data_IF_117710309149
#
_entry.id   IF_117710309149
#
_cell.length_a   1.000
_cell.length_b   1.000
_cell.length_c   1.000
_cell.angle_alpha   90.00
_cell.angle_beta   90.00
_cell.angle_gamma   90.00
#
_symmetry.space_group_name_H-M   'P 1'
#
loop_
_entity.id
_entity.type
_entity.pdbx_description
1 polymer ?
#
# COMPACT_ATOMS: atom_id res chain seq x y z
N UNK A 1 -5.35 2.25 32.65
CA UNK A 1 -4.90 3.39 31.84
C UNK A 1 -5.10 2.72 30.71
N UNK A 2 -5.80 2.62 30.00
CA UNK A 2 -5.21 2.07 28.04
C UNK A 2 -4.77 3.11 27.83
N UNK A 3 -3.61 3.10 27.24
CA UNK A 3 -2.61 3.99 26.27
C UNK A 3 -3.47 3.79 25.08
N UNK A 4 -3.93 4.88 24.58
CA UNK A 4 -4.69 5.05 22.72
C UNK A 4 -3.09 5.50 22.41
N UNK A 5 -2.94 5.11 21.27
CA UNK A 5 -1.78 5.97 20.07
C UNK A 5 -2.83 5.97 19.11
N UNK A 6 -2.50 7.38 18.57
CA UNK A 6 -3.34 8.49 17.39
C UNK A 6 -2.23 7.67 15.83
N UNK A 7 -3.20 7.60 15.07
CA UNK A 7 -2.33 7.42 13.70
C UNK A 7 -2.95 7.89 12.62
N UNK A 8 -2.68 8.45 11.70
CA UNK A 8 -3.26 9.22 10.25
C UNK A 8 -3.63 7.54 9.59
N UNK A 9 -3.07 7.02 9.48
CA UNK A 9 -3.44 5.91 8.45
C UNK A 9 -2.67 4.53 8.91
N UNK A 10 -3.21 3.47 7.76
CA UNK A 10 -2.06 2.26 7.84
C UNK A 10 -1.24 2.58 6.66
N UNK A 11 0.47 2.06 6.83
CA UNK A 11 1.22 2.49 6.05
C UNK A 11 1.54 0.53 5.12
N UNK A 12 1.14 -0.24 5.91
CA UNK A 12 1.70 -1.82 5.40
C UNK A 12 0.83 -2.67 6.11
N UNK A 13 0.10 -3.77 5.26
CA UNK A 13 0.07 -4.63 5.76
C UNK A 13 1.00 -5.87 5.47
N UNK A 14 1.26 -6.77 6.54
CA UNK A 14 2.08 -8.12 5.71
C UNK A 14 1.28 -9.18 6.61
N UNK A 15 2.04 -10.80 6.14
CA UNK A 15 1.46 -11.83 6.47
C UNK A 15 3.29 -12.25 6.74
N UNK A 16 3.35 -12.34 8.02
CA UNK A 16 4.48 -12.76 7.60
C UNK A 16 4.68 -13.97 9.34
N UNK A 17 5.86 -14.73 9.68
CA UNK A 17 5.62 -15.80 10.98
C UNK A 17 4.27 -16.33 11.01
N UNK A 18 3.40 -16.86 10.63
CA UNK A 18 2.13 -16.73 11.03
C UNK A 18 1.32 -16.21 11.26
N UNK A 19 1.78 -14.57 11.48
CA UNK A 19 0.97 -13.33 12.11
C UNK A 19 0.85 -12.61 10.80
N UNK A 20 -0.48 -12.12 10.87
CA UNK A 20 -0.53 -10.38 10.02
C UNK A 20 0.37 -9.76 10.92
N UNK A 21 1.00 -8.34 10.48
CA UNK A 21 1.06 -7.28 10.73
C UNK A 21 1.04 -6.23 10.13
N UNK A 22 0.07 -5.24 10.76
CA UNK A 22 -0.16 -4.00 10.33
C UNK A 22 0.57 -2.37 11.08
N UNK A 23 1.00 -2.30 9.91
CA UNK A 23 2.00 -0.88 10.10
C UNK A 23 1.49 0.22 10.16
N UNK A 24 1.05 1.51 11.32
CA UNK A 24 0.75 2.53 10.85
C UNK A 24 1.46 3.86 10.44
N UNK A 25 1.53 4.85 9.98
CA UNK A 25 1.37 5.91 9.99
C UNK A 25 1.75 7.26 10.43
N UNK A 26 2.20 7.85 10.72
CA UNK A 26 1.75 9.49 11.56
C UNK A 26 2.15 10.66 10.60
N UNK A 27 1.42 11.44 10.33
CA UNK A 27 1.94 12.81 10.07
C UNK A 27 2.52 13.24 10.74
N UNK A 28 3.79 14.05 10.28
CA UNK A 28 4.89 14.76 11.08
C UNK A 28 4.50 16.22 10.91
N UNK A 29 4.45 16.91 11.44
CA UNK A 29 4.96 18.67 10.89
C UNK A 29 6.25 18.61 10.49
N UNK A 30 6.57 19.14 9.16
CA UNK A 30 7.65 19.93 8.50
C UNK A 30 8.07 20.78 9.80
N UNK A 31 9.54 20.62 10.09
CA UNK A 31 10.68 21.92 10.57
C UNK A 31 10.15 22.91 10.32
N UNK A 32 10.15 23.99 10.57
CA UNK A 32 9.89 25.63 10.31
C UNK A 32 10.34 26.00 9.18
N UNK A 33 10.85 26.31 7.79
CA UNK A 33 12.19 26.24 6.84
C UNK A 33 12.21 25.19 5.63
N UNK A 34 11.53 23.78 5.78
CA UNK A 34 11.47 22.93 5.02
C UNK A 34 10.12 22.99 4.29
N UNK A 35 9.85 22.55 2.72
CA UNK A 35 8.77 22.58 1.84
C UNK A 35 7.57 21.98 2.66
N UNK A 36 6.80 22.18 1.83
CA UNK A 36 5.66 22.07 2.25
C UNK A 36 4.74 20.65 2.29
N UNK A 37 5.31 19.50 3.01
CA UNK A 37 5.37 18.29 2.75
C UNK A 37 4.97 17.55 4.59
N UNK A 38 4.21 17.37 4.93
CA UNK A 38 4.17 16.55 6.65
C UNK A 38 4.79 15.41 5.98
N UNK A 39 5.92 14.84 6.99
CA UNK A 39 6.64 13.73 6.54
C UNK A 39 5.71 12.53 7.33
N UNK A 40 5.83 11.88 6.57
CA UNK A 40 5.12 10.39 7.21
C UNK A 40 6.10 9.52 7.95
N UNK A 41 5.72 9.17 9.43
CA UNK A 41 6.73 8.47 10.33
C UNK A 41 6.09 7.09 10.54
N UNK A 42 6.44 6.15 10.96
CA UNK A 42 6.28 4.93 11.19
C UNK A 42 5.84 4.97 13.38
N UNK A 43 4.47 4.90 12.68
CA UNK A 43 3.74 5.66 14.63
C UNK A 43 4.30 4.37 15.89
N UNK A 44 3.09 2.73 15.12
CA UNK A 44 2.98 1.81 15.99
C UNK A 44 2.68 0.34 14.87
N UNK A 45 2.51 -0.51 15.21
CA UNK A 45 2.13 -1.53 14.82
C UNK A 45 1.59 -2.52 15.49
N UNK A 46 0.85 -3.47 14.74
CA UNK A 46 -0.31 -4.74 15.28
C UNK A 46 0.20 -5.89 14.72
N UNK A 47 0.21 -6.78 15.51
CA UNK A 47 0.26 -7.73 14.96
C UNK A 47 -0.54 -8.85 15.82
N UNK A 48 -1.28 -9.85 14.17
CA UNK A 48 -2.43 -10.29 14.45
C UNK A 48 -2.11 -11.92 14.41
N UNK A 49 -3.19 -12.71 15.05
CA UNK A 49 -3.30 -14.02 14.40
C UNK A 49 -4.41 -13.49 13.03
N UNK A 50 -4.14 -15.11 11.95
CA UNK A 50 -4.75 -14.40 10.82
C UNK A 50 -6.67 -15.10 11.47
N UNK A 51 -6.77 -15.55 12.35
CA UNK A 51 -8.09 -15.35 13.03
C UNK A 51 -8.72 -13.97 13.49
N UNK A 52 -7.76 -13.56 14.30
CA UNK A 52 -8.46 -12.03 14.70
C UNK A 52 -7.91 -11.16 13.62
N UNK A 53 -6.80 -10.96 12.38
CA UNK A 53 -7.49 -10.55 11.36
C UNK A 53 -8.38 -10.05 10.60
N UNK A 54 -9.05 -11.80 10.29
CA UNK A 54 -10.70 -11.77 9.98
C UNK A 54 -12.01 -11.19 10.68
N UNK A 55 -11.72 -11.76 12.26
CA UNK A 55 -12.44 -10.93 12.82
C UNK A 55 -12.75 -9.62 12.87
N UNK A 56 -11.49 -8.80 12.79
CA UNK A 56 -11.11 -7.78 12.65
C UNK A 56 -11.76 -6.76 11.17
N UNK A 57 -11.49 -7.61 10.47
CA UNK A 57 -12.13 -7.24 8.99
C UNK A 57 -14.00 -7.14 8.41
N UNK A 58 -14.14 -8.41 9.65
CA UNK A 58 -15.81 -8.22 9.64
C UNK A 58 -16.23 -6.69 10.67
N UNK A 59 -15.93 -6.86 11.84
CA UNK A 59 -15.72 -5.88 12.42
C UNK A 59 -15.91 -4.01 11.66
N UNK A 60 -14.60 -4.00 10.86
CA UNK A 60 -14.29 -3.02 9.71
C UNK A 60 -15.82 -2.63 9.05
N UNK A 61 -16.04 -3.71 8.06
CA UNK A 61 -16.87 -3.82 7.45
C UNK A 61 -18.33 -3.42 8.25
N UNK A 62 -18.50 -3.44 8.94
CA UNK A 62 -19.92 -3.45 10.41
C UNK A 62 -20.03 -1.78 10.65
N UNK A 63 -19.08 -0.93 10.42
CA UNK A 63 -18.70 -0.16 11.09
C UNK A 63 -18.55 0.90 9.71
N UNK A 64 -17.79 0.41 8.49
CA UNK A 64 -18.31 1.17 6.98
C UNK A 64 -19.54 0.89 7.08
N UNK A 65 -20.41 -0.07 7.07
CA UNK A 65 -21.89 -0.13 6.81
C UNK A 65 -22.45 1.39 7.45
N UNK A 66 -22.10 1.84 8.98
CA UNK A 66 -23.13 2.25 10.15
C UNK A 66 -22.56 3.69 9.59
N UNK A 67 -21.02 3.77 8.83
CA UNK A 67 -21.02 5.46 8.36
C UNK A 67 -21.16 5.87 7.28
N UNK A 68 -21.67 4.79 6.26
CA UNK A 68 -22.38 5.20 5.36
C UNK A 68 -23.83 5.22 5.62
N UNK A 69 -24.31 4.21 6.35
CA UNK A 69 -26.02 5.01 6.87
C UNK A 69 -26.02 6.21 7.68
N UNK A 70 -25.41 6.55 8.23
CA UNK A 70 -25.10 8.12 9.14
C UNK A 70 -24.96 8.97 7.52
N UNK A 71 -24.40 8.95 6.80
CA UNK A 71 -24.07 9.24 5.89
C UNK A 71 -22.88 10.52 6.11
N UNK A 72 -21.89 9.58 6.56
CA UNK A 72 -20.31 10.81 6.76
C UNK A 72 -19.71 9.85 5.81
N UNK A 73 -19.61 9.16 4.53
CA UNK A 73 -19.16 8.92 4.05
C UNK A 73 -20.29 8.42 2.22
N UNK A 74 -20.06 8.78 0.96
CA UNK A 74 -20.61 8.51 0.03
C UNK A 74 -19.76 7.57 -0.59
N UNK A 75 -20.83 5.70 -0.77
CA UNK A 75 -20.25 4.83 -1.04
C UNK A 75 -20.22 5.05 -3.10
N UNK A 76 -18.76 5.01 -3.21
CA UNK A 76 -18.03 5.95 -4.19
C UNK A 76 -18.15 3.92 -4.97
N UNK A 77 -18.96 4.14 -5.87
CA UNK A 77 -19.32 2.53 -6.56
C UNK A 77 -17.80 1.35 -6.88
N UNK A 78 -17.59 0.51 -6.10
CA UNK A 78 -16.56 -0.22 -5.79
C UNK A 78 -15.36 -0.43 -7.07
N UNK A 79 -14.47 -0.26 -7.33
CA UNK A 79 -13.21 -0.52 -7.99
C UNK A 79 -13.58 -2.10 -8.47
N UNK A 80 -14.08 -2.58 -9.27
CA UNK A 80 -13.88 -4.13 -9.47
C UNK A 80 -12.65 -4.19 -9.76
N UNK A 81 -12.58 -5.19 -8.49
CA UNK A 81 -11.29 -5.75 -8.76
C UNK A 81 -11.19 -6.77 -10.09
N UNK A 82 -10.55 -6.30 -10.58
CA UNK A 82 -9.70 -6.81 -12.11
C UNK A 82 -9.29 -5.65 -12.69
N UNK A 83 -7.88 -6.06 -13.34
CA UNK A 83 -7.09 -4.96 -14.14
C UNK A 83 -5.88 -4.48 -12.94
N UNK A 84 -4.79 -5.37 -12.94
CA UNK A 84 -3.43 -4.61 -13.27
C UNK A 84 -2.76 -4.50 -11.70
N UNK A 85 -2.54 -5.64 -11.39
CA UNK A 85 -0.87 -6.83 -11.08
C UNK A 85 -0.23 -7.49 -12.13
N UNK A 86 -0.24 -6.69 -13.50
CA UNK A 86 0.58 -6.69 -14.00
C UNK A 86 2.25 -6.18 -14.00
N UNK A 87 2.67 -7.70 -13.21
CA UNK A 87 3.56 -7.28 -12.45
C UNK A 87 4.61 -6.95 -14.16
N UNK A 88 5.63 -5.84 -13.63
CA UNK A 88 7.18 -6.12 -14.30
C UNK A 88 7.82 -7.11 -14.17
N UNK A 89 7.91 -7.88 -14.71
CA UNK A 89 8.86 -9.06 -14.86
C UNK A 89 9.76 -9.21 -15.83
N UNK A 90 10.96 -8.48 -16.06
CA UNK A 90 12.11 -8.49 -16.91
C UNK A 90 12.33 -9.61 -17.65
N UNK A 91 12.43 -9.52 -19.27
CA UNK A 91 13.29 -10.53 -19.38
C UNK A 91 14.26 -9.93 -21.00
N UNK A 92 15.63 -9.12 -20.57
CA UNK A 92 16.39 -9.49 -21.83
C UNK A 92 16.53 -10.67 -22.51
N UNK A 93 16.58 -10.69 -23.71
CA UNK A 93 17.34 -11.68 -24.81
C UNK A 93 16.87 -11.39 -26.22
N UNK A 94 17.58 -10.49 -26.25
CA UNK A 94 18.05 -10.49 -28.08
C UNK A 94 19.50 -9.99 -28.39
N UNK A 95 20.22 -10.60 -28.75
CA UNK A 95 21.33 -10.10 -29.09
C UNK A 95 21.46 -9.48 -30.48
N UNK A 96 21.61 -8.15 -30.86
CA UNK A 96 21.43 -7.87 -32.32
C UNK A 96 23.04 -8.27 -32.96
N UNK A 97 23.56 -8.88 -33.79
CA UNK A 97 24.93 -9.57 -33.94
C UNK A 97 25.60 -8.40 -35.08
N UNK A 98 26.83 -7.70 -34.97
CA UNK A 98 27.17 -7.13 -36.01
C UNK A 98 27.46 -7.42 -37.63
N UNK A 99 26.92 -7.08 -38.45
CA UNK A 99 27.07 -7.47 -39.70
C UNK A 99 28.10 -6.25 -40.18
N UNK A 100 29.21 -6.95 -40.47
CA UNK A 100 30.67 -6.58 -41.12
C UNK A 100 30.17 -7.24 -42.38
N UNK A 101 30.65 -6.15 -43.55
CA UNK A 101 31.47 -6.65 -44.73
C UNK A 101 30.75 -5.53 -45.62
N UNK A 102 31.72 -4.88 -46.18
CA UNK A 102 32.12 -4.43 -47.56
C UNK A 102 31.58 -4.36 -48.69
N UNK A 103 31.14 -3.59 -49.58
CA UNK A 103 31.31 -3.38 -50.61
C UNK A 103 31.79 -1.88 -51.14
N UNK A 104 32.85 -2.95 -51.51
CA UNK A 104 33.70 -1.24 -53.06
C UNK A 104 32.76 -1.28 -54.07
N UNK A 105 32.14 -0.31 -54.66
CA UNK A 105 32.51 -0.40 -56.06
C UNK A 105 32.54 1.18 -56.68
N UNK A 106 33.46 1.56 -57.28
CA UNK A 106 33.72 2.90 -58.41
C UNK A 106 33.36 4.63 -57.76
#
# INVERSE_FOLDING_TARGET
MNKNSHVDGVEHIAFAGNAVRISFFALQAAPAGEGDGAAREESASLVLSPEAFLRTRAAFNQMFDELISKGVFKENAKPTQDEDLAVKETTESDAEPPAVADHKLN
#
